data_IF_790046387580
#
_entry.id   IF_790046387580
#
_cell.length_a   1.000
_cell.length_b   1.000
_cell.length_c   1.000
_cell.angle_alpha   90.00
_cell.angle_beta   90.00
_cell.angle_gamma   90.00
#
_symmetry.space_group_name_H-M   'P 1'
#
loop_
_entity.id
_entity.type
_entity.pdbx_description
1 polymer ?
#
# COMPACT_ATOMS: atom_id res chain seq x y z
N UNK A 1 -3.19 10.99 -15.95
CA UNK A 1 -2.55 9.97 -15.07
C UNK A 1 -1.69 10.23 -14.31
N UNK A 2 -1.69 10.27 -12.85
CA UNK A 2 -0.41 10.61 -12.30
C UNK A 2 0.49 9.59 -11.30
N UNK A 3 1.42 9.30 -11.16
CA UNK A 3 1.92 8.26 -10.27
C UNK A 3 2.27 9.23 -9.03
N UNK A 4 1.72 8.89 -7.81
CA UNK A 4 2.12 9.35 -6.93
C UNK A 4 3.16 8.67 -5.50
N UNK A 5 4.15 9.23 -5.16
CA UNK A 5 5.31 8.61 -4.34
C UNK A 5 5.41 9.28 -2.78
N UNK A 6 5.74 8.51 -2.30
CA UNK A 6 6.26 9.14 -0.44
C UNK A 6 7.37 10.19 -1.01
N UNK A 7 7.30 11.39 -0.55
CA UNK A 7 8.26 12.28 -0.26
C UNK A 7 9.11 11.65 1.08
N UNK A 8 10.59 12.13 0.30
CA UNK A 8 11.96 12.56 1.34
C UNK A 8 11.54 13.52 2.38
N UNK A 9 12.08 12.52 3.59
CA UNK A 9 11.75 12.97 4.80
C UNK A 9 12.80 14.75 4.88
N UNK A 10 13.49 14.46 4.18
CA UNK A 10 14.31 15.86 4.58
C UNK A 10 14.19 17.30 3.12
N UNK A 11 13.71 16.35 2.01
CA UNK A 11 13.07 17.05 1.10
C UNK A 11 11.96 17.03 0.50
N UNK A 12 10.86 17.19 1.36
CA UNK A 12 9.44 17.02 0.94
C UNK A 12 9.10 17.35 -0.96
N UNK A 13 9.65 18.15 -1.08
CA UNK A 13 9.40 17.82 -3.06
C UNK A 13 10.03 16.67 -3.83
N UNK A 14 10.71 16.10 -3.27
CA UNK A 14 11.42 14.63 -3.97
C UNK A 14 11.07 13.44 -3.69
N UNK A 15 10.90 12.63 -4.60
CA UNK A 15 10.67 11.42 -3.51
C UNK A 15 11.57 10.41 -2.76
N UNK A 16 10.94 9.84 -1.89
CA UNK A 16 11.84 9.29 -1.25
C UNK A 16 13.07 8.29 -1.92
N UNK A 17 14.02 8.62 -1.38
CA UNK A 17 15.47 7.54 -2.06
C UNK A 17 14.88 6.32 -2.58
N UNK A 18 14.43 5.57 -1.87
CA UNK A 18 14.36 4.26 -2.37
C UNK A 18 13.15 3.91 -3.48
N UNK A 19 12.44 5.13 -4.10
CA UNK A 19 11.44 5.16 -5.47
C UNK A 19 12.35 6.44 -6.80
N UNK A 20 13.50 7.12 -5.82
CA UNK A 20 13.44 7.99 -6.71
C UNK A 20 13.95 7.50 -7.82
N UNK A 21 14.43 6.60 -8.55
CA UNK A 21 15.02 5.73 -9.53
C UNK A 21 13.46 5.55 -10.47
N UNK A 22 12.61 4.88 -9.61
CA UNK A 22 11.25 4.81 -10.62
C UNK A 22 10.81 5.69 -10.68
N UNK A 23 10.59 6.79 -9.73
CA UNK A 23 10.19 8.07 -10.30
C UNK A 23 10.48 8.86 -11.21
N UNK A 24 12.08 9.00 -11.67
CA UNK A 24 12.71 9.12 -12.71
C UNK A 24 12.43 8.33 -13.89
N UNK A 25 12.42 6.90 -14.03
CA UNK A 25 12.27 6.41 -15.09
C UNK A 25 10.77 6.42 -15.63
N UNK A 26 9.54 6.77 -14.54
CA UNK A 26 8.14 7.00 -14.68
C UNK A 26 7.64 8.17 -15.66
N UNK A 27 8.78 9.36 -15.45
CA UNK A 27 8.87 11.02 -15.64
C UNK A 27 9.57 10.84 -16.98
N UNK A 28 10.70 10.12 -17.32
CA UNK A 28 11.52 10.06 -18.66
C UNK A 28 10.29 9.18 -20.16
N UNK A 29 9.92 8.27 -19.18
CA UNK A 29 8.61 7.78 -20.03
C UNK A 29 7.61 9.05 -20.32
N UNK A 30 7.40 9.84 -19.84
CA UNK A 30 6.48 11.02 -20.68
C UNK A 30 5.34 11.06 -19.45
N UNK A 31 5.33 10.15 -18.24
CA UNK A 31 4.14 10.32 -17.51
C UNK A 31 4.11 11.55 -16.15
N UNK A 32 3.22 11.44 -15.69
CA UNK A 32 3.00 12.94 -14.59
C UNK A 32 3.62 11.91 -13.20
N UNK A 33 4.26 12.69 -12.17
CA UNK A 33 4.95 11.98 -11.17
C UNK A 33 4.43 13.52 -10.18
N UNK A 34 4.22 12.63 -8.73
CA UNK A 34 3.88 14.05 -7.76
C UNK A 34 4.11 12.78 -6.35
N UNK A 35 4.32 13.33 -5.39
CA UNK A 35 4.93 12.96 -4.13
C UNK A 35 4.41 13.80 -2.79
N UNK A 36 4.18 13.02 -2.21
CA UNK A 36 2.77 13.47 -0.56
C UNK A 36 4.01 12.64 0.68
N UNK A 37 3.99 13.45 1.47
CA UNK A 37 4.89 12.90 2.63
C UNK A 37 3.49 11.84 3.66
N UNK A 38 3.79 11.14 3.76
CA UNK A 38 3.09 9.60 4.84
C UNK A 38 3.14 10.33 5.91
N UNK A 39 4.37 11.00 6.88
CA UNK A 39 4.28 11.72 7.95
C UNK A 39 2.66 12.50 8.08
N UNK A 40 3.08 13.04 7.32
CA UNK A 40 1.99 14.16 7.42
C UNK A 40 0.15 13.64 7.20
N UNK A 41 -0.09 12.30 6.67
CA UNK A 41 -1.07 11.47 6.65
C UNK A 41 -1.62 12.42 7.89
N UNK A 42 -3.34 12.78 7.73
CA UNK A 42 -4.20 13.04 8.64
C UNK A 42 -4.15 13.95 9.31
N UNK A 43 -2.84 14.56 8.91
CA UNK A 43 -2.66 16.45 9.88
C UNK A 43 -3.25 17.36 9.66
N UNK A 44 -3.82 17.44 8.19
CA UNK A 44 -4.68 18.28 7.90
C UNK A 44 -3.71 19.29 6.76
N UNK A 45 -2.22 18.99 7.23
CA UNK A 45 -1.47 19.30 6.31
C UNK A 45 -0.82 18.34 5.03
N UNK A 46 -1.49 17.61 5.28
CA UNK A 46 -0.70 16.51 4.13
C UNK A 46 -1.43 17.19 2.39
N UNK A 47 -0.31 16.98 1.91
CA UNK A 47 -0.71 17.78 0.27
C UNK A 47 0.06 16.74 -0.76
N UNK A 48 -0.18 16.79 -2.32
CA UNK A 48 0.27 16.31 -3.28
C UNK A 48 0.77 17.28 -3.94
N UNK A 49 2.46 16.90 -3.93
CA UNK A 49 3.30 17.90 -4.39
C UNK A 49 3.58 17.66 -6.15
N UNK A 50 3.51 17.89 -7.28
CA UNK A 50 2.22 19.08 -7.87
C UNK A 50 1.42 18.50 -7.56
N UNK A 51 -0.31 19.22 -7.58
CA UNK A 51 -1.17 18.95 -6.56
C UNK A 51 -1.64 18.15 -8.18
N UNK A 52 -2.63 17.41 -8.31
CA UNK A 52 -3.23 16.72 -9.49
C UNK A 52 -4.09 17.25 -10.31
N UNK A 53 -4.10 17.07 -11.28
CA UNK A 53 -5.06 17.66 -12.19
C UNK A 53 -7.21 17.33 -11.65
N UNK A 54 -7.60 17.76 -11.73
CA UNK A 54 -8.94 17.36 -11.58
C UNK A 54 -9.48 16.25 -12.80
N UNK A 55 -10.14 15.52 -12.39
CA UNK A 55 -10.74 14.15 -13.15
C UNK A 55 -9.42 13.40 -13.22
N UNK A 56 -8.21 13.55 -12.69
CA UNK A 56 -7.38 12.41 -12.93
C UNK A 56 -7.21 11.44 -11.97
N UNK A 57 -6.84 10.28 -12.71
CA UNK A 57 -6.60 8.85 -11.98
C UNK A 57 -4.78 8.62 -11.17
N UNK A 58 -4.99 8.74 -9.79
CA UNK A 58 -3.60 9.00 -9.22
C UNK A 58 -3.38 6.98 -8.60
N UNK A 59 -2.29 6.97 -9.50
CA UNK A 59 -1.25 5.60 -8.80
C UNK A 59 -0.29 5.70 -7.43
N UNK A 60 -1.22 5.44 -6.51
CA UNK A 60 0.15 5.14 -5.64
C UNK A 60 1.30 4.06 -5.87
N UNK A 61 2.06 4.74 -5.61
CA UNK A 61 3.54 3.49 -6.02
C UNK A 61 4.55 4.02 -4.63
N UNK A 62 4.17 3.08 -3.53
CA UNK A 62 4.90 3.82 -2.15
C UNK A 62 4.99 2.42 -1.92
N UNK A 63 5.60 2.56 -0.26
CA UNK A 63 5.37 1.85 1.06
C UNK A 63 4.28 1.23 1.56
N UNK A 64 4.19 0.23 1.49
CA UNK A 64 2.86 -0.41 2.01
C UNK A 64 2.25 0.53 3.11
N UNK A 65 1.20 0.52 3.21
CA UNK A 65 0.25 1.57 3.97
C UNK A 65 -0.27 1.13 4.97
N UNK A 66 -0.80 1.35 6.20
CA UNK A 66 -2.05 0.46 7.13
C UNK A 66 -3.24 0.91 6.30
N UNK A 67 -4.67 -0.01 6.29
CA UNK A 67 -5.83 0.46 6.02
C UNK A 67 -6.37 2.15 6.35
N UNK A 68 -5.76 2.41 7.69
CA UNK A 68 -6.27 3.81 8.09
C UNK A 68 -5.59 4.79 7.08
N UNK A 69 -4.33 4.35 7.04
CA UNK A 69 -3.31 5.31 6.47
C UNK A 69 -3.81 5.21 4.71
N UNK A 70 -4.24 4.20 4.17
CA UNK A 70 -4.63 4.34 2.80
C UNK A 70 -5.85 5.19 2.77
N UNK A 71 -6.94 4.68 3.52
CA UNK A 71 -7.75 6.05 3.75
C UNK A 71 -7.82 7.45 3.91
N UNK A 72 -6.65 7.32 4.58
CA UNK A 72 -6.45 8.62 4.57
C UNK A 72 -5.90 9.04 3.13
N UNK A 73 -5.21 8.25 2.84
CA UNK A 73 -4.47 8.92 1.36
C UNK A 73 -5.30 8.82 0.38
N UNK A 74 -6.50 8.28 0.03
CA UNK A 74 -7.63 8.53 -0.68
C UNK A 74 -8.26 9.41 -0.42
N UNK A 75 -8.71 9.93 1.06
CA UNK A 75 -9.50 11.11 1.19
C UNK A 75 -8.44 12.81 0.26
N UNK A 76 -7.17 12.54 0.91
CA UNK A 76 -6.31 13.71 -0.03
C UNK A 76 -6.47 13.54 -1.29
N UNK A 77 -6.34 12.14 -2.28
CA UNK A 77 -6.36 12.54 -3.51
C UNK A 77 -7.93 12.93 -4.06
N UNK A 78 -8.87 12.56 -3.46
CA UNK A 78 -10.27 12.81 -3.80
C UNK A 78 -10.43 14.99 -3.52
N UNK A 79 -9.94 15.10 -2.37
CA UNK A 79 -9.90 16.32 -1.97
C UNK A 79 -9.45 17.14 -3.08
N UNK A 80 -8.53 16.42 -4.11
CA UNK A 80 -7.94 17.72 -4.97
C UNK A 80 -9.03 17.68 -6.60
N UNK A 81 -9.93 16.72 -6.23
CA UNK A 81 -10.54 16.21 -7.51
C UNK A 81 -10.17 15.39 -8.46
N UNK A 82 -9.36 14.62 -8.06
CA UNK A 82 -8.61 13.20 -8.73
C UNK A 82 -9.32 12.35 -8.09
N UNK A 83 -9.13 10.93 -8.45
CA UNK A 83 -9.53 9.52 -8.23
C UNK A 83 -8.15 8.92 -7.88
N UNK A 84 -8.39 7.60 -7.16
CA UNK A 84 -7.52 6.33 -6.36
C UNK A 84 -7.70 5.59 -7.86
N UNK A 85 -6.51 5.16 -8.64
CA UNK A 85 -7.12 3.76 -9.36
C UNK A 85 -6.90 2.50 -8.93
N UNK A 86 -6.35 2.35 -7.57
CA UNK A 86 -6.65 1.41 -6.46
C UNK A 86 -7.85 1.65 -5.79
N UNK A 87 -8.93 1.45 -5.55
CA UNK A 87 -9.85 1.62 -4.48
C UNK A 87 -9.62 1.33 -3.26
N UNK A 88 -9.75 1.82 -2.24
CA UNK A 88 -9.48 1.02 -0.61
C UNK A 88 -9.69 -0.59 -0.48
N UNK A 89 -11.09 -0.87 -1.30
CA UNK A 89 -11.19 -2.60 -0.83
C UNK A 89 -10.52 -3.04 -2.27
N UNK A 90 -10.24 -2.76 -3.27
CA UNK A 90 -9.09 -3.63 -3.73
C UNK A 90 -7.81 -3.72 -3.39
N UNK A 91 -7.33 -2.51 -2.72
CA UNK A 91 -6.36 -2.61 -1.59
C UNK A 91 -6.21 -3.84 -0.78
N UNK A 92 -7.36 -3.47 0.20
CA UNK A 92 -7.14 -4.33 1.24
C UNK A 92 -7.67 -5.62 0.80
N UNK A 93 -8.04 -6.36 -0.74
CA UNK A 93 -8.43 -7.68 -0.83
C UNK A 93 -7.30 -8.21 -1.46
N UNK A 94 -5.90 -7.20 -1.63
CA UNK A 94 -4.59 -8.07 -1.90
C UNK A 94 -3.38 -7.41 -0.80
N UNK A 95 -3.87 -6.99 -0.18
CA UNK A 95 -3.08 -6.52 1.56
C UNK A 95 -3.12 -7.59 2.34
N UNK A 96 -3.86 -8.41 2.99
CA UNK A 96 -3.85 -9.38 3.91
C UNK A 96 -3.61 -10.78 3.22
N UNK A 97 -3.08 -11.63 3.09
CA UNK A 97 -2.45 -13.27 2.75
C UNK A 97 -4.08 -13.87 3.05
N UNK A 98 -5.21 -13.79 4.50
CA UNK A 98 -6.22 -14.35 4.05
C UNK A 98 -6.75 -13.78 3.48
N UNK A 99 -7.02 -12.60 2.77
CA UNK A 99 -8.04 -12.16 1.56
C UNK A 99 -7.85 -12.45 0.20
N UNK A 100 -6.57 -12.62 -0.34
CA UNK A 100 -6.48 -13.65 -1.34
C UNK A 100 -6.00 -15.15 -1.71
N UNK A 101 -5.54 -15.69 -0.13
CA UNK A 101 -5.07 -17.00 -0.18
C UNK A 101 -6.45 -18.36 -0.90
N UNK A 102 -7.53 -17.68 -0.19
CA UNK A 102 -8.58 -18.36 -0.95
C UNK A 102 -8.87 -18.73 -2.90
N UNK A 103 -8.40 -17.39 -3.21
CA UNK A 103 -7.86 -17.63 -4.93
C UNK A 103 -7.06 -18.33 -5.56
N UNK A 104 -6.21 -18.09 -4.49
CA UNK A 104 -4.73 -19.13 -5.52
C UNK A 104 -4.47 -20.17 -4.40
N UNK A 105 -5.04 -20.98 -3.89
CA UNK A 105 -5.25 -22.27 -2.94
C UNK A 105 -4.23 -23.38 -3.87
N UNK A 106 -4.76 -23.22 -5.21
CA UNK A 106 -4.07 -24.12 -5.90
C UNK A 106 -2.52 -24.33 -6.17
N UNK A 107 -1.72 -23.02 -6.11
CA UNK A 107 -0.63 -22.69 -6.54
C UNK A 107 -0.02 -21.96 -5.56
N UNK A 108 -0.64 -22.43 -4.56
CA UNK A 108 -0.04 -21.95 -3.00
C UNK A 108 0.47 -23.51 -1.67
N UNK A 109 1.32 -23.43 -1.02
CA UNK A 109 1.29 -24.23 -0.18
C UNK A 109 0.23 -24.01 1.31
N UNK A 110 -0.11 -25.45 1.61
CA UNK A 110 -1.39 -25.63 2.27
C UNK A 110 -1.18 -24.44 3.71
N UNK A 111 -1.96 -23.36 3.62
CA UNK A 111 -1.82 -21.93 4.64
C UNK A 111 -3.36 -22.46 5.96
N UNK A 112 -2.95 -22.55 7.11
CA UNK A 112 -3.62 -22.61 8.25
C UNK A 112 -3.70 -20.94 8.77
N UNK A 113 -5.39 -20.25 8.56
CA UNK A 113 -5.45 -19.09 9.72
C UNK A 113 -5.87 -19.58 11.20
N UNK A 114 -5.15 -19.01 12.09
CA UNK A 114 -5.65 -19.18 13.40
C UNK A 114 -6.05 -17.64 14.47
N UNK A 115 -6.80 -17.82 15.28
CA UNK A 115 -6.89 -16.44 15.76
C UNK A 115 -5.38 -16.25 16.56
N UNK A 116 -5.88 -15.36 17.45
CA UNK A 116 -4.99 -14.51 18.42
C UNK A 116 -4.76 -15.20 19.49
N UNK A 117 -6.30 -15.51 19.98
CA UNK A 117 -6.57 -16.21 21.43
C UNK A 117 -6.54 -17.84 21.05
N UNK A 118 -6.37 -18.38 19.78
CA UNK A 118 -6.26 -19.93 19.20
C UNK A 118 -4.76 -20.60 20.33
N UNK A 119 -4.68 -21.53 21.05
CA UNK A 119 -3.24 -22.18 21.60
C UNK A 119 -2.74 -23.39 20.69
N UNK A 120 -2.08 -22.54 20.03
CA UNK A 120 -0.84 -22.90 18.90
C UNK A 120 -0.13 -24.37 19.19
N UNK A 121 0.15 -24.58 20.54
CA UNK A 121 0.91 -25.09 21.22
C UNK A 121 0.74 -26.86 21.15
N UNK A 122 -1.17 -26.75 20.86
CA UNK A 122 -1.76 -27.67 21.06
C UNK A 122 -2.15 -28.40 19.52
N UNK A 123 -1.72 -27.56 18.38
CA UNK A 123 -2.03 -27.48 17.17
C UNK A 123 -0.41 -28.04 16.60
N UNK A 124 0.89 -27.84 16.97
CA UNK A 124 1.64 -28.30 16.10
C UNK A 124 2.52 -29.62 16.29
N UNK A 125 2.03 -30.46 17.21
CA UNK A 125 2.09 -32.01 18.01
C UNK A 125 1.44 -32.86 16.29
N UNK A 126 0.52 -32.27 15.56
CA UNK A 126 0.17 -33.43 14.33
C UNK A 126 1.04 -32.95 12.78
N UNK A 127 2.18 -32.04 12.75
CA UNK A 127 2.59 -31.62 11.33
C UNK A 127 4.26 -31.81 11.58
N UNK A 128 5.16 -33.01 11.22
CA UNK A 128 5.68 -33.41 10.96
C UNK A 128 6.82 -32.23 9.81
N UNK A 129 6.37 -31.11 9.36
CA UNK A 129 6.78 -30.46 8.93
C UNK A 129 7.22 -29.11 9.21
N UNK A 130 7.89 -28.65 8.58
CA UNK A 130 8.74 -27.42 8.62
C UNK A 130 7.56 -26.43 8.44
N UNK A 131 7.44 -25.34 9.81
CA UNK A 131 6.22 -24.43 9.79
C UNK A 131 6.74 -23.31 9.72
N UNK A 132 6.48 -22.24 8.54
CA UNK A 132 6.72 -21.10 8.85
C UNK A 132 5.40 -20.31 9.13
N UNK A 133 5.47 -19.40 10.32
CA UNK A 133 4.80 -18.53 10.82
C UNK A 133 4.50 -17.17 9.93
N UNK A 134 3.78 -16.29 10.04
CA UNK A 134 3.40 -15.28 9.69
C UNK A 134 2.13 -14.57 10.81
N UNK A 135 2.50 -13.34 11.34
CA UNK A 135 1.78 -12.68 12.12
C UNK A 135 0.97 -11.06 11.45
N UNK A 136 -0.21 -11.20 11.02
CA UNK A 136 -0.41 -10.29 10.48
C UNK A 136 -0.95 -8.73 11.37
N UNK A 137 0.35 -7.94 11.42
CA UNK A 137 -0.31 -6.64 11.55
C UNK A 137 -1.24 -6.07 11.61
#
# INVERSE_FOLDING_TARGET
>A
MIFLFPSDYFNPKKADAAYSEQAACIKNAGFATGVISLESLGTGSSKIIPAPTPGSKVVYRGWMLSPGDYELLVSVIESTGASVLTSKAEYLATHYLINWYPLITDFTPETKFYSVDDDFWTLDKKTGSRIVCEQNE
#
